data_IF_912708735145
#
_entry.id   IF_912708735145
#
_cell.length_a   1.000
_cell.length_b   1.000
_cell.length_c   1.000
_cell.angle_alpha   90.00
_cell.angle_beta   90.00
_cell.angle_gamma   90.00
#
_symmetry.space_group_name_H-M   'P 1'
#
loop_
_entity.id
_entity.type
_entity.pdbx_description
1 polymer ?
#
# COMPACT_ATOMS: atom_id res chain seq x y z
N UNK A 1 1.99 19.86 -11.69
CA UNK A 1 0.86 20.75 -12.46
C UNK A 1 0.02 21.18 -11.75
N UNK A 2 -0.08 22.00 -12.53
CA UNK A 2 -1.21 23.36 -11.06
C UNK A 2 -2.68 22.71 -11.58
N UNK A 3 -3.15 22.98 -10.90
CA UNK A 3 -4.61 22.79 -11.12
C UNK A 3 -5.52 24.05 -9.91
N UNK A 4 -6.39 24.41 -10.60
CA UNK A 4 -7.11 25.62 -10.43
C UNK A 4 -7.69 25.21 -8.51
N UNK A 5 -7.44 25.68 -7.64
CA UNK A 5 -7.64 25.47 -6.07
C UNK A 5 -6.17 25.20 -5.36
N UNK A 6 -6.46 24.90 -4.03
CA UNK A 6 -5.56 24.86 -3.44
C UNK A 6 -5.51 23.24 -2.92
N UNK A 7 -4.71 22.66 -2.75
CA UNK A 7 -4.69 20.87 -2.39
C UNK A 7 -5.60 20.98 -0.99
N UNK A 8 -6.00 20.01 -0.71
CA UNK A 8 -6.64 19.59 0.29
C UNK A 8 -6.09 19.36 1.92
N UNK A 9 -6.44 19.93 2.59
CA UNK A 9 -5.48 19.61 4.00
C UNK A 9 -6.20 18.66 4.91
N UNK A 10 -5.11 17.52 5.29
CA UNK A 10 -5.56 16.50 6.24
C UNK A 10 -5.06 16.84 7.46
N UNK A 11 -5.66 16.60 8.28
CA UNK A 11 -5.56 17.17 9.73
C UNK A 11 -5.76 16.40 10.55
N UNK A 12 -4.42 15.46 11.46
CA UNK A 12 -4.31 14.50 12.68
C UNK A 12 -4.34 15.47 13.51
N UNK A 13 -5.23 15.10 14.72
CA UNK A 13 -6.03 15.39 16.21
C UNK A 13 -4.88 14.68 17.08
N UNK A 14 -4.18 14.13 17.78
CA UNK A 14 -3.57 13.04 18.63
C UNK A 14 -3.95 13.07 19.80
N UNK A 15 -4.92 12.62 20.84
CA UNK A 15 -4.90 12.42 22.25
C UNK A 15 -3.88 11.35 22.90
N UNK A 16 -2.64 11.99 23.19
CA UNK A 16 -1.77 11.07 23.85
C UNK A 16 -1.93 10.45 24.97
N UNK A 17 -3.26 11.10 25.76
CA UNK A 17 -3.55 10.50 27.31
C UNK A 17 -4.87 9.08 27.00
N UNK A 18 -5.49 9.61 26.15
CA UNK A 18 -6.53 8.45 25.55
C UNK A 18 -6.34 7.69 24.31
N UNK A 19 -4.78 7.69 24.07
CA UNK A 19 -4.19 6.46 22.89
C UNK A 19 -5.08 6.98 21.71
N UNK A 20 -6.41 7.87 21.44
CA UNK A 20 -7.08 8.34 20.34
C UNK A 20 -6.59 8.90 19.64
N UNK A 21 -6.84 8.92 17.94
CA UNK A 21 -6.54 10.23 16.54
C UNK A 21 -7.77 10.16 16.54
N UNK A 22 -7.69 11.23 15.89
CA UNK A 22 -8.97 11.71 14.77
C UNK A 22 -8.46 12.67 13.28
N UNK A 23 -9.34 12.20 12.66
CA UNK A 23 -8.53 12.49 11.08
C UNK A 23 -9.66 13.64 10.48
N UNK A 24 -9.54 14.80 10.40
CA UNK A 24 -10.41 15.88 9.41
C UNK A 24 -9.62 15.45 8.27
N UNK A 25 -10.00 15.54 7.35
CA UNK A 25 -9.68 15.16 5.71
C UNK A 25 -10.67 15.89 5.06
N UNK A 26 -9.79 17.28 4.87
CA UNK A 26 -10.71 18.08 3.71
C UNK A 26 -10.97 17.48 2.36
N UNK A 27 -12.15 18.19 1.69
CA UNK A 27 -12.26 17.12 0.09
C UNK A 27 -11.28 18.66 -0.74
N UNK A 28 -10.48 17.91 -1.80
CA UNK A 28 -9.54 18.67 -2.69
C UNK A 28 -10.63 19.65 -3.73
N UNK A 29 -10.08 20.47 -4.53
CA UNK A 29 -10.76 21.01 -5.39
C UNK A 29 -11.56 19.82 -6.46
N UNK A 30 -12.50 20.31 -7.43
CA UNK A 30 -12.87 19.41 -8.50
C UNK A 30 -11.46 19.17 -9.67
N UNK A 31 -11.08 18.22 -10.44
CA UNK A 31 -10.07 18.38 -11.27
C UNK A 31 -10.90 18.40 -12.72
N UNK A 32 -10.50 18.94 -13.89
CA UNK A 32 -11.03 19.11 -14.96
C UNK A 32 -10.51 17.90 -15.92
N UNK A 33 -11.84 17.89 -17.25
CA UNK A 33 -10.55 16.86 -18.00
C UNK A 33 -9.23 17.36 -18.48
N UNK A 34 -9.37 18.65 -18.95
CA UNK A 34 -8.15 19.21 -19.12
C UNK A 34 -6.55 19.12 -18.56
N UNK A 35 -6.79 19.14 -17.14
CA UNK A 35 -6.46 18.86 -16.33
C UNK A 35 -5.94 17.63 -15.73
N UNK A 36 -6.41 16.19 -15.93
CA UNK A 36 -6.49 15.21 -16.15
C UNK A 36 -5.40 14.53 -17.25
N UNK A 37 -5.81 15.44 -18.49
CA UNK A 37 -4.84 15.22 -19.86
C UNK A 37 -3.45 15.81 -19.48
N UNK A 38 -3.43 16.54 -19.12
CA UNK A 38 -2.29 16.69 -18.88
C UNK A 38 -1.38 15.94 -17.53
N UNK A 39 -2.24 15.54 -17.19
CA UNK A 39 -1.75 14.74 -16.11
C UNK A 39 -0.97 13.67 -16.38
N UNK A 40 -2.06 12.56 -17.69
CA UNK A 40 -1.94 11.92 -18.09
C UNK A 40 -0.26 11.96 -19.35
N UNK A 41 -0.36 13.08 -20.01
CA UNK A 41 0.94 13.38 -21.04
C UNK A 41 2.14 13.47 -20.12
N UNK A 42 1.92 14.44 -18.22
CA UNK A 42 3.04 14.22 -17.73
C UNK A 42 3.56 12.52 -17.05
N UNK A 43 2.46 12.01 -16.95
CA UNK A 43 2.86 10.67 -16.46
C UNK A 43 3.44 9.54 -17.89
N UNK A 44 2.70 9.72 -19.10
CA UNK A 44 3.07 9.37 -19.94
C UNK A 44 4.84 9.89 -20.26
N UNK A 45 5.22 10.96 -20.21
CA UNK A 45 6.43 11.50 -20.60
C UNK A 45 7.88 11.08 -19.40
N UNK A 46 7.60 11.38 -18.03
CA UNK A 46 8.09 10.90 -16.57
C UNK A 46 8.46 9.37 -16.56
N UNK A 47 7.98 8.18 -17.16
CA UNK A 47 7.96 7.04 -17.17
C UNK A 47 8.21 6.24 -18.27
N UNK A 48 8.81 6.77 -19.14
CA UNK A 48 9.67 6.65 -20.68
C UNK A 48 10.61 5.56 -20.10
N UNK A 49 11.33 5.99 -18.80
CA UNK A 49 12.62 5.54 -18.12
C UNK A 49 11.95 4.38 -16.75
N UNK A 50 10.98 4.84 -16.40
CA UNK A 50 10.55 4.16 -14.86
C UNK A 50 10.61 2.44 -15.03
N UNK A 51 11.24 2.40 -14.39
CA UNK A 51 10.28 0.19 -14.24
C UNK A 51 9.16 0.08 -13.46
N UNK A 52 9.04 0.97 -12.73
CA UNK A 52 7.69 0.92 -11.31
C UNK A 52 7.00 2.16 -11.37
N UNK A 53 5.57 2.41 -11.31
CA UNK A 53 4.63 3.31 -10.54
C UNK A 53 3.91 3.56 -9.62
N UNK A 54 3.80 4.03 -8.61
CA UNK A 54 3.17 3.79 -7.16
C UNK A 54 2.10 5.17 -7.52
N UNK A 55 0.73 4.17 -7.25
CA UNK A 55 -0.75 5.23 -7.37
C UNK A 55 -0.82 5.10 -5.92
N UNK A 56 -0.87 6.19 -5.01
CA UNK A 56 -1.25 6.19 -3.64
C UNK A 56 -1.77 7.40 -3.35
N UNK A 57 -3.04 6.61 -2.33
CA UNK A 57 -4.18 7.47 -1.58
C UNK A 57 -5.83 7.63 -2.87
N UNK A 58 -5.94 8.55 -1.95
CA UNK A 58 -7.79 8.49 -2.58
C UNK A 58 -7.57 9.69 -4.25
N UNK A 59 -8.80 9.15 -5.13
CA UNK A 59 -8.84 10.10 -5.98
C UNK A 59 -9.37 11.54 -5.86
N UNK A 60 -9.59 12.54 -6.76
CA UNK A 60 -10.01 13.85 -6.61
C UNK A 60 -11.99 13.64 -6.60
N UNK A 61 -11.97 14.66 -6.59
CA UNK A 61 -13.51 14.90 -7.04
C UNK A 61 -13.56 14.73 -8.15
N UNK A 62 -14.38 14.23 -8.95
CA UNK A 62 -14.87 14.16 -10.48
C UNK A 62 -13.94 13.58 -11.48
N UNK A 63 -13.07 12.63 -10.06
CA UNK A 63 -12.23 11.72 -11.54
C UNK A 63 -12.88 10.27 -11.60
N UNK A 64 -13.16 9.95 -12.90
CA UNK A 64 -13.68 8.49 -12.62
C UNK A 64 -12.56 7.30 -12.04
N UNK A 65 -13.81 6.63 -10.93
CA UNK A 65 -13.17 5.19 -10.27
C UNK A 65 -12.12 4.19 -11.33
N UNK A 66 -12.52 4.62 -12.42
CA UNK A 66 -11.44 3.69 -13.26
C UNK A 66 -10.30 4.55 -13.85
N UNK A 67 -9.89 5.60 -13.02
CA UNK A 67 -8.80 6.25 -13.77
C UNK A 67 -7.45 5.48 -13.42
N UNK A 68 -7.34 4.69 -11.92
CA UNK A 68 -6.01 3.62 -11.53
C UNK A 68 -5.79 3.28 -12.79
N UNK A 69 -7.24 1.75 -13.07
CA UNK A 69 -6.95 0.68 -13.85
C UNK A 69 -6.96 1.34 -14.93
N UNK A 70 -7.16 2.41 -15.93
CA UNK A 70 -6.58 2.62 -17.34
C UNK A 70 -5.15 2.84 -17.23
N UNK A 71 -4.54 4.02 -16.43
CA UNK A 71 -3.48 4.01 -15.92
C UNK A 71 -2.45 3.22 -15.82
N UNK A 72 -2.77 1.75 -15.32
CA UNK A 72 -2.36 0.96 -14.94
C UNK A 72 -2.14 0.02 -16.39
N UNK A 73 -3.56 -0.52 -17.32
CA UNK A 73 -3.25 -1.12 -18.69
C UNK A 73 -2.31 0.01 -19.45
N UNK A 74 -2.38 1.00 -19.17
CA UNK A 74 -1.67 2.00 -20.44
C UNK A 74 -0.18 1.77 -19.89
N UNK A 75 0.51 1.57 -18.57
CA UNK A 75 1.37 1.64 -18.27
C UNK A 75 2.37 -0.33 -18.39
N UNK A 76 1.09 -0.73 -18.45
CA UNK A 76 1.59 -2.21 -18.79
C UNK A 76 1.34 -2.48 -20.43
N UNK A 77 1.06 -1.93 -21.04
CA UNK A 77 1.79 -1.66 -22.46
C UNK A 77 3.30 -1.45 -22.94
N UNK A 78 3.47 -0.28 -21.94
CA UNK A 78 5.32 -0.08 -22.20
C UNK A 78 5.77 -0.68 -21.01
N UNK A 79 5.58 -1.88 -20.38
CA UNK A 79 5.98 -2.69 -19.64
C UNK A 79 6.59 -2.27 -18.27
N UNK A 80 5.93 -1.30 -17.88
CA UNK A 80 6.43 -0.29 -16.30
C UNK A 80 5.24 -1.20 -15.57
N UNK A 81 5.51 -1.55 -14.83
CA UNK A 81 5.52 -2.76 -13.28
C UNK A 81 3.79 -0.82 -12.44
N UNK A 82 3.34 -1.71 -11.99
CA UNK A 82 2.09 -0.42 -11.28
C UNK A 82 1.62 -1.06 -9.73
N UNK A 83 2.22 -0.22 -8.82
CA UNK A 83 1.56 -0.48 -8.02
C UNK A 83 0.52 0.21 -6.80
N UNK A 84 -0.56 -0.05 -6.38
CA UNK A 84 -2.01 -0.01 -6.02
C UNK A 84 -1.96 0.23 -4.74
N UNK A 85 -1.97 1.46 -4.14
CA UNK A 85 -1.86 2.00 -2.40
C UNK A 85 -3.44 2.55 -2.37
N UNK A 86 -5.01 2.23 -2.44
CA UNK A 86 -5.93 3.18 -2.43
C UNK A 86 -7.36 2.63 -2.26
N UNK A 87 -8.60 3.03 -2.24
CA UNK A 87 -9.53 2.42 -1.50
C UNK A 87 -10.77 2.24 -2.60
N UNK A 88 -11.70 1.36 -2.18
CA UNK A 88 -13.03 1.60 -2.62
C UNK A 88 -13.20 1.20 -4.28
N UNK A 89 -13.91 1.76 -4.91
CA UNK A 89 -14.24 1.20 -6.34
C UNK A 89 -12.60 1.60 -7.12
N UNK A 90 -12.01 2.60 -6.75
CA UNK A 90 -10.57 2.48 -7.73
C UNK A 90 -9.57 1.31 -7.51
N UNK A 91 -9.80 0.70 -5.92
CA UNK A 91 -9.21 -0.43 -5.80
C UNK A 91 -9.86 -1.13 -6.60
N UNK A 92 -10.76 -1.61 -6.53
CA UNK A 92 -11.49 -2.80 -7.71
C UNK A 92 -11.74 -2.77 -8.81
N UNK A 93 -11.43 -2.13 -9.44
CA UNK A 93 -11.17 -1.52 -10.12
C UNK A 93 -9.91 -1.96 -11.42
N UNK A 94 -8.90 -1.55 -9.97
CA UNK A 94 -7.71 -1.01 -9.97
C UNK A 94 -7.27 -2.54 -10.30
N UNK A 95 -7.70 -3.84 -9.49
CA UNK A 95 -7.04 -4.72 -8.99
C UNK A 95 -7.36 -5.49 -10.71
N UNK A 96 -8.56 -5.56 -10.98
CA UNK A 96 -8.78 -6.18 -12.71
C UNK A 96 -8.05 -5.77 -13.77
N UNK A 97 -7.34 -5.03 -13.27
CA UNK A 97 -6.55 -4.32 -14.48
C UNK A 97 -4.45 -4.88 -14.05
N UNK A 98 -4.69 -5.93 -13.65
CA UNK A 98 -3.65 -6.89 -13.17
C UNK A 98 -2.04 -6.01 -12.61
N UNK A 99 -2.44 -5.19 -11.88
CA UNK A 99 -0.90 -4.27 -11.51
C UNK A 99 -0.21 -5.03 -10.62
N UNK A 100 0.86 -5.12 -10.50
CA UNK A 100 2.19 -5.89 -10.31
C UNK A 100 2.25 -5.71 -9.04
N UNK A 101 1.71 -4.89 -7.73
CA UNK A 101 1.51 -5.60 -6.34
C UNK A 101 0.00 -4.12 -5.76
N UNK A 102 -0.91 -4.81 -5.21
CA UNK A 102 -1.75 -4.22 -4.53
C UNK A 102 -1.71 -3.96 -3.28
N UNK A 103 -1.90 -3.10 -2.11
CA UNK A 103 -1.34 -2.62 -0.72
C UNK A 103 -2.26 -2.34 -0.03
N UNK A 104 -3.47 -3.07 0.14
CA UNK A 104 -4.36 -2.67 0.83
C UNK A 104 -4.06 -2.32 2.37
N UNK A 105 -4.71 -1.93 3.09
CA UNK A 105 -5.19 -2.09 4.62
C UNK A 105 -6.12 -3.11 4.86
N UNK A 106 -6.25 -3.55 6.07
CA UNK A 106 -7.06 -4.79 6.51
C UNK A 106 -8.48 -4.49 6.27
N UNK A 107 -9.04 -3.38 6.70
CA UNK A 107 -10.32 -2.94 6.42
C UNK A 107 -11.03 -2.70 4.84
N UNK A 108 -9.42 -2.23 3.80
CA UNK A 108 -9.84 -1.99 2.73
C UNK A 108 -9.82 -3.50 2.28
N UNK A 109 -9.16 -4.08 2.04
CA UNK A 109 -9.03 -5.86 1.91
C UNK A 109 -10.77 -6.32 2.16
N UNK A 110 -10.81 -6.34 3.31
CA UNK A 110 -12.10 -6.75 3.39
C UNK A 110 -12.92 -6.38 3.24
N UNK A 111 -13.40 -4.75 2.46
CA UNK A 111 -14.42 -4.12 1.45
C UNK A 111 -14.17 -5.18 0.54
N UNK A 112 -12.92 -5.14 -0.22
CA UNK A 112 -12.93 -5.91 -1.46
C UNK A 112 -13.21 -6.72 -1.88
N UNK A 113 -13.10 -7.85 -0.84
CA UNK A 113 -13.54 -9.56 -1.06
C UNK A 113 -14.88 -9.36 -0.27
N UNK A 114 -15.55 -8.51 0.73
CA UNK A 114 -17.15 -8.61 1.42
C UNK A 114 -16.62 -9.71 2.09
N UNK A 115 -15.90 -9.59 2.84
CA UNK A 115 -15.74 -10.68 4.26
C UNK A 115 -14.58 -9.93 5.42
N UNK A 116 -15.06 -10.36 6.44
CA UNK A 116 -14.62 -9.85 7.61
C UNK A 116 -13.11 -10.61 8.11
N UNK A 117 -11.89 -10.00 8.76
CA UNK A 117 -11.32 -11.32 9.01
C UNK A 117 -10.72 -11.51 10.33
N UNK A 118 -10.99 -12.43 11.02
CA UNK A 118 -10.83 -12.60 11.92
C UNK A 118 -9.57 -13.72 12.34
N UNK A 119 -9.35 -14.43 11.92
CA UNK A 119 -8.19 -15.44 11.79
C UNK A 119 -6.91 -15.22 10.55
N UNK A 120 -6.26 -16.09 10.61
CA UNK A 120 -4.70 -16.34 9.58
C UNK A 120 -5.53 -17.01 8.18
N UNK A 121 -6.28 -17.95 8.66
CA UNK A 121 -7.28 -18.64 7.28
C UNK A 121 -8.21 -17.53 6.46
N UNK A 122 -8.46 -16.58 7.06
CA UNK A 122 -9.42 -15.19 6.46
C UNK A 122 -8.28 -14.24 5.94
N UNK A 123 -7.37 -14.23 6.05
CA UNK A 123 -6.17 -14.14 5.54
C UNK A 123 -6.09 -14.29 4.38
N UNK A 124 -5.61 -15.78 4.57
CA UNK A 124 -5.10 -16.64 3.65
C UNK A 124 -5.75 -16.88 2.06
N UNK A 125 -7.41 -16.84 2.41
CA UNK A 125 -8.19 -16.67 1.39
C UNK A 125 -8.20 -15.51 0.91
N UNK A 126 -8.55 -14.53 1.85
CA UNK A 126 -8.37 -12.90 1.18
C UNK A 126 -7.33 -12.80 0.27
N UNK A 127 -5.79 -13.21 0.43
CA UNK A 127 -4.52 -12.67 -0.66
C UNK A 127 -4.78 -13.54 -2.01
N UNK A 128 -5.58 -14.79 -1.71
CA UNK A 128 -5.76 -15.42 -2.91
C UNK A 128 -6.89 -14.92 -3.55
N UNK A 129 -7.90 -14.77 -2.64
CA UNK A 129 -9.08 -13.90 -3.97
C UNK A 129 -8.55 -12.71 -4.23
N UNK A 130 -7.89 -11.65 -3.86
CA UNK A 130 -7.26 -10.47 -4.15
C UNK A 130 -6.66 -10.92 -5.60
N UNK A 131 -5.78 -11.68 -5.62
CA UNK A 131 -4.86 -12.19 -6.56
C UNK A 131 -5.56 -12.84 -7.74
N UNK A 132 -6.58 -13.85 -7.32
CA UNK A 132 -7.46 -14.02 -8.59
C UNK A 132 -8.43 -12.69 -8.80
N UNK A 133 -8.40 -11.47 -8.57
CA UNK A 133 -9.17 -10.82 -8.94
C UNK A 133 -7.99 -10.42 -9.98
N UNK A 134 -7.29 -10.26 -9.72
CA UNK A 134 -5.72 -9.77 -11.18
C UNK A 134 -4.35 -9.44 -10.83
N UNK A 135 -4.16 -8.84 -9.21
CA UNK A 135 -3.17 -8.26 -9.00
C UNK A 135 -2.00 -9.55 -8.88
N UNK A 136 -1.01 -9.73 -9.35
CA UNK A 136 0.57 -10.34 -9.11
C UNK A 136 0.97 -10.77 -8.18
N UNK A 137 1.15 -9.47 -7.26
CA UNK A 137 1.16 -9.96 -5.75
C UNK A 137 0.37 -9.09 -5.11
N UNK A 138 0.14 -9.46 -3.63
CA UNK A 138 -0.56 -8.96 -2.65
C UNK A 138 0.14 -8.44 -1.38
N UNK A 139 -0.11 -7.13 -0.88
CA UNK A 139 0.80 -7.04 0.84
C UNK A 139 -0.39 -6.19 1.70
N UNK A 140 -1.03 -7.22 2.33
CA UNK A 140 -2.34 -6.16 3.10
C UNK A 140 -1.65 -5.85 4.87
N UNK A 141 -1.71 -4.63 4.42
CA UNK A 141 -1.43 -4.17 5.97
C UNK A 141 -2.05 -4.16 7.27
N UNK A 142 -2.05 -4.47 8.45
CA UNK A 142 -2.48 -5.04 9.45
C UNK A 142 -2.07 -4.19 10.95
N UNK A 143 -2.56 -3.57 11.90
CA UNK A 143 -2.21 -3.15 13.03
C UNK A 143 -0.30 -3.69 13.68
N UNK A 144 -0.52 -5.28 13.23
CA UNK A 144 0.44 -5.84 13.95
C UNK A 144 1.59 -6.06 12.64
N UNK A 145 1.38 -5.80 11.96
CA UNK A 145 2.62 -5.23 10.52
C UNK A 145 2.14 -5.69 9.16
N UNK A 146 1.97 -7.13 8.48
CA UNK A 146 1.29 -7.35 7.11
C UNK A 146 1.16 -8.70 7.24
N UNK A 147 0.51 -9.18 6.03
CA UNK A 147 0.77 -10.13 5.73
C UNK A 147 0.39 -10.08 4.00
N UNK A 148 1.20 -11.15 3.13
CA UNK A 148 1.37 -10.79 1.66
C UNK A 148 1.30 -12.54 1.09
N UNK A 149 0.78 -11.88 -0.51
CA UNK A 149 0.89 -12.76 -0.96
C UNK A 149 2.15 -12.66 -2.54
N UNK A 150 3.18 -13.36 -2.29
CA UNK A 150 4.32 -12.97 -3.11
C UNK A 150 4.41 -13.95 -4.11
N UNK A 151 5.35 -13.50 -5.57
CA UNK A 151 5.42 -14.48 -6.75
C UNK A 151 6.64 -14.51 -6.29
N UNK A 152 7.63 -15.52 -6.75
CA UNK A 152 9.36 -15.41 -7.51
C UNK A 152 9.25 -16.57 -8.02
N UNK A 153 9.63 -15.95 -9.47
CA UNK A 153 9.71 -17.31 -10.33
C UNK A 153 8.50 -17.88 -10.52
N UNK A 154 8.21 -19.47 -10.12
CA UNK A 154 7.13 -20.35 -10.32
C UNK A 154 6.34 -19.93 -9.26
N UNK A 155 7.18 -19.96 -7.77
CA UNK A 155 6.46 -20.01 -6.78
C UNK A 155 5.28 -19.12 -5.85
N UNK A 156 4.37 -19.25 -5.30
CA UNK A 156 3.43 -18.45 -4.80
C UNK A 156 3.76 -18.68 -3.43
N UNK A 157 4.27 -17.67 -2.67
CA UNK A 157 4.61 -17.81 -1.30
C UNK A 157 3.41 -16.69 -0.69
N UNK A 158 3.05 -17.47 0.67
CA UNK A 158 1.88 -16.44 1.50
C UNK A 158 2.86 -16.48 2.84
N UNK A 159 2.85 -15.28 3.13
CA UNK A 159 3.63 -14.74 4.64
C UNK A 159 2.99 -13.81 5.00
N UNK A 160 3.34 -14.26 6.70
CA UNK A 160 2.80 -13.22 7.74
C UNK A 160 4.45 -12.54 8.42
N UNK A 161 4.45 -11.57 8.09
CA UNK A 161 5.23 -10.85 8.96
C UNK A 161 4.64 -9.83 10.35
N UNK A 162 5.13 -9.90 11.70
CA UNK A 162 4.69 -9.43 12.76
C UNK A 162 5.80 -8.40 13.17
N UNK A 163 5.41 -6.88 13.55
CA UNK A 163 6.41 -5.87 14.33
C UNK A 163 6.55 -6.36 15.51
N UNK A 164 8.06 -6.17 15.89
CA UNK A 164 7.91 -6.31 17.26
C UNK A 164 7.46 -5.09 17.57
N UNK A 165 6.90 -4.95 19.08
CA UNK A 165 6.20 -4.44 20.21
C UNK A 165 7.13 -3.18 20.39
N UNK A 166 6.34 -1.84 20.06
CA UNK A 166 6.68 -0.48 19.90
C UNK A 166 5.66 0.37 20.63
N UNK A 167 6.51 1.57 21.71
CA UNK A 167 5.30 2.19 22.04
C UNK A 167 4.80 3.54 20.97
N UNK A 168 3.82 3.55 19.99
CA UNK A 168 3.76 3.67 19.25
C UNK A 168 2.85 5.61 19.52
N UNK A 169 3.85 6.37 18.77
CA UNK A 169 2.94 8.14 19.15
C UNK A 169 1.98 8.46 18.23
N UNK A 170 2.48 7.79 16.58
CA UNK A 170 1.29 8.12 15.40
C UNK A 170 1.66 6.98 14.67
N UNK A 171 0.11 6.90 14.12
CA UNK A 171 -0.01 5.38 13.17
C UNK A 171 0.27 6.06 11.45
N UNK A 172 -0.20 7.77 11.58
CA UNK A 172 -0.47 8.45 10.44
C UNK A 172 0.83 7.82 9.27
N UNK A 173 0.66 7.47 7.78
CA UNK A 173 1.57 7.19 6.81
C UNK A 173 2.22 5.95 7.47
N UNK A 174 2.00 4.94 8.18
CA UNK A 174 2.95 3.49 8.50
C UNK A 174 3.11 2.53 7.38
N UNK A 175 1.31 2.89 6.63
CA UNK A 175 1.01 2.16 5.68
C UNK A 175 2.03 2.72 4.17
N UNK A 176 2.12 3.89 4.08
CA UNK A 176 3.08 4.28 3.22
C UNK A 176 4.82 3.59 3.54
N UNK A 177 5.02 4.25 4.44
CA UNK A 177 6.22 3.52 4.56
C UNK A 177 6.53 2.23 4.61
N UNK A 178 5.91 1.62 5.40
CA UNK A 178 5.87 -0.03 5.40
C UNK A 178 5.82 -0.44 3.66
N UNK A 179 4.71 -0.23 2.33
CA UNK A 179 4.72 -0.13 1.47
C UNK A 179 6.34 0.52 0.53
N UNK A 180 6.91 2.01 0.89
CA UNK A 180 8.27 2.34 0.26
C UNK A 180 9.28 1.41 0.73
N UNK A 181 9.21 1.03 1.98
CA UNK A 181 10.10 0.00 2.79
C UNK A 181 10.14 -0.96 1.95
N UNK A 182 8.93 -1.46 1.45
CA UNK A 182 9.39 -3.19 0.73
C UNK A 182 9.74 -2.79 -0.52
N UNK A 183 9.13 -2.23 -1.26
CA UNK A 183 9.54 -1.60 -2.95
C UNK A 183 11.06 -0.91 -2.81
N UNK A 184 11.27 -0.41 -1.96
CA UNK A 184 12.73 -0.25 -1.83
C UNK A 184 14.09 -0.84 -1.95
N UNK A 185 13.31 -2.12 -0.54
CA UNK A 185 14.16 -3.35 -0.91
C UNK A 185 14.37 -4.41 -1.64
N UNK A 186 13.06 -4.58 -2.48
CA UNK A 186 12.81 -4.93 -3.55
C UNK A 186 13.56 -4.69 -4.55
N UNK A 187 13.57 -3.50 -5.07
CA UNK A 187 14.37 -2.80 -5.70
C UNK A 187 15.74 -2.78 -5.78
N UNK A 188 16.42 -3.09 -4.74
CA UNK A 188 17.81 -3.33 -3.92
C UNK A 188 18.60 -4.45 -4.15
N UNK A 189 17.16 -5.64 -5.12
CA UNK A 189 17.85 -6.97 -5.14
C UNK A 189 17.57 -7.91 -3.92
N UNK A 190 16.50 -7.27 -2.68
CA UNK A 190 16.41 -8.27 -1.68
C UNK A 190 15.54 -9.32 -2.26
N UNK A 191 15.83 -10.49 -1.17
CA UNK A 191 14.43 -11.40 -1.36
C UNK A 191 13.45 -10.75 -1.24
N UNK A 192 12.09 -11.75 -1.04
CA UNK A 192 10.85 -11.28 0.01
C UNK A 192 10.77 -11.37 0.92
N UNK A 193 11.30 -12.27 1.65
CA UNK A 193 10.95 -12.33 3.41
C UNK A 193 11.86 -11.22 3.45
N UNK A 194 13.60 -10.54 3.14
CA UNK A 194 14.10 -9.69 3.59
C UNK A 194 13.52 -7.92 3.37
N UNK A 195 12.68 -8.20 2.12
CA UNK A 195 11.77 -6.65 1.96
C UNK A 195 10.67 -6.77 2.96
N UNK A 196 10.00 -8.02 3.30
CA UNK A 196 8.74 -7.97 4.19
C UNK A 196 9.37 -7.62 5.63
N UNK A 197 10.51 -8.00 6.22
CA UNK A 197 11.20 -7.63 7.23
C UNK A 197 11.83 -6.04 7.42
N UNK A 198 11.97 -5.58 6.23
CA UNK A 198 12.59 -4.52 6.56
C UNK A 198 11.34 -3.03 5.75
N UNK A 199 10.35 -3.59 5.27
CA UNK A 199 9.30 -2.96 5.21
C UNK A 199 8.51 -3.07 6.80
N UNK A 200 8.19 -4.15 7.52
CA UNK A 200 7.19 -3.81 8.51
C UNK A 200 8.57 -3.20 9.64
N UNK A 201 9.58 -3.46 9.62
CA UNK A 201 10.37 -2.47 10.33
C UNK A 201 10.65 -0.95 10.37
N UNK A 202 10.37 -0.59 9.16
CA UNK A 202 10.12 1.28 8.72
C UNK A 202 8.87 1.38 8.99
N UNK A 203 8.09 0.34 8.66
CA UNK A 203 6.29 1.07 9.65
C UNK A 203 6.43 0.74 10.40
N UNK A 204 6.44 0.03 11.42
CA UNK A 204 6.71 0.39 12.78
C UNK A 204 7.74 1.26 13.27
N UNK A 205 9.20 1.24 13.07
CA UNK A 205 9.96 2.83 12.76
C UNK A 205 8.77 3.91 12.83
N UNK A 206 8.33 4.21 11.60
CA UNK A 206 7.19 5.64 11.51
C UNK A 206 6.35 5.73 12.73
N UNK A 207 5.62 4.74 13.33
CA UNK A 207 4.92 4.79 14.36
C UNK A 207 5.45 5.84 15.54
N UNK A 208 6.87 5.82 16.00
CA UNK A 208 7.47 6.13 16.75
C UNK A 208 7.79 8.16 17.22
N UNK A 209 7.44 8.23 15.94
CA UNK A 209 7.36 10.18 15.43
C UNK A 209 6.15 10.31 15.00
N UNK A 210 6.04 12.02 15.28
CA UNK A 210 5.07 12.50 14.94
C UNK A 210 4.86 12.67 13.10
N UNK A 211 4.15 13.12 12.43
CA UNK A 211 4.39 13.02 11.46
C UNK A 211 4.58 12.36 10.08
N UNK A 212 3.51 12.20 9.06
CA UNK A 212 3.72 11.05 7.86
C UNK A 212 4.55 11.14 7.22
N UNK A 213 5.40 9.61 7.10
CA UNK A 213 6.66 9.81 6.67
C UNK A 213 7.80 9.66 6.97
N UNK A 214 7.46 10.00 8.74
CA UNK A 214 9.04 10.44 9.32
C UNK A 214 9.70 9.23 10.00
N UNK A 215 10.80 8.80 9.94
CA UNK A 215 11.24 7.85 10.76
C UNK A 215 13.13 8.17 10.85
N UNK A 216 13.90 7.88 11.78
CA UNK A 216 15.16 7.57 11.90
C UNK A 216 15.46 5.86 11.37
N UNK A 217 16.07 6.21 10.25
CA UNK A 217 16.29 4.38 9.44
C UNK A 217 17.45 3.73 10.42
N UNK A 218 17.74 4.23 11.39
CA UNK A 218 18.71 3.45 12.43
C UNK A 218 17.93 2.69 13.32
N UNK A 219 16.39 3.51 13.86
CA UNK A 219 15.07 2.57 14.13
C UNK A 219 14.58 1.37 13.45
N UNK A 220 14.42 2.19 12.09
CA UNK A 220 13.73 0.78 11.79
C UNK A 220 15.27 -0.57 11.21
N UNK A 221 16.57 -0.14 11.36
CA UNK A 221 17.44 -1.03 11.18
C UNK A 221 17.85 -2.29 12.44
N UNK A 222 17.46 -1.35 13.48
CA UNK A 222 17.24 -2.28 14.98
C UNK A 222 15.72 -2.93 14.78
N UNK A 223 14.77 -2.38 14.59
CA UNK A 223 13.47 -2.92 14.54
C UNK A 223 13.74 -4.59 13.76
N UNK A 224 14.18 -4.64 12.63
CA UNK A 224 14.08 -5.76 11.58
C UNK A 224 14.75 -6.85 11.99
N UNK A 225 15.49 -6.88 13.27
CA UNK A 225 15.88 -8.19 13.57
C UNK A 225 14.69 -8.88 15.03
N UNK A 226 13.74 -7.85 15.11
CA UNK A 226 12.77 -8.52 15.94
C UNK A 226 11.61 -8.59 14.94
N UNK A 227 11.52 -8.25 14.07
CA UNK A 227 10.50 -9.12 13.10
C UNK A 227 10.28 -10.28 12.85
N UNK A 228 9.60 -10.95 13.53
CA UNK A 228 8.74 -12.13 13.34
C UNK A 228 8.32 -12.45 12.04
N UNK A 229 8.87 -13.39 10.71
CA UNK A 229 8.41 -13.77 9.96
C UNK A 229 8.05 -15.25 9.34
N UNK A 230 6.63 -16.05 9.63
CA UNK A 230 6.15 -17.03 9.14
C UNK A 230 5.36 -16.78 7.68
N UNK A 231 5.46 -18.30 6.70
CA UNK A 231 4.72 -18.73 6.04
C UNK A 231 3.37 -18.77 6.66
N UNK A 232 1.96 -18.54 6.05
CA UNK A 232 0.79 -19.10 6.48
C UNK A 232 0.65 -19.85 5.34
N UNK A 233 0.71 -21.39 5.83
CA UNK A 233 0.60 -22.24 5.31
C UNK A 233 -0.86 -22.82 5.27
N UNK A 234 -1.12 -23.52 4.17
CA UNK A 234 -2.72 -24.01 3.96
C UNK A 234 -3.07 -24.87 5.37
N UNK A 235 -4.28 -24.74 6.08
CA UNK A 235 -4.71 -25.48 6.80
C UNK A 235 -4.97 -26.96 6.28
N UNK A 236 -4.20 -27.98 6.80
CA UNK A 236 -4.51 -28.98 6.67
C UNK A 236 -5.71 -29.57 6.71
N UNK A 237 -6.42 -30.02 5.66
CA UNK A 237 -7.83 -30.77 5.89
C UNK A 237 -7.81 -31.82 6.94
#
# INVERSE_FOLDING_TARGET
MHIEGESRTSTAVVDPTGGTYTEINEWGPAVTTSELDTLLEKLRYLTQDAELVVFAGSLPRDVEDAFYAEATRELAKRHVSTVLDTEGEPLRLGVEAEPFLVSPNQAEAEALVGQEFHDEEDFRIALDGIAELGARNVLITTEQGAVALLREDRDIRRYRARAPRVDAVSVVGAGDVLLAGFLAARHSGRSNEEALRAAVAAGAASTLEVGAGRFDPRHAGRLQAGVELGELAPVEA
#
